data_IF_342616035303
#
_entry.id   IF_342616035303
#
_cell.length_a   1.000
_cell.length_b   1.000
_cell.length_c   1.000
_cell.angle_alpha   90.00
_cell.angle_beta   90.00
_cell.angle_gamma   90.00
#
_symmetry.space_group_name_H-M   'P 1'
#
loop_
_entity.id
_entity.type
_entity.pdbx_description
1 polymer ?
#
# COMPACT_ATOMS: atom_id res chain seq x y z
N UNK A 1 21.84 31.51 -16.69
CA UNK A 1 20.55 30.97 -15.96
C UNK A 1 20.82 30.95 -14.64
N UNK A 2 20.65 31.71 -13.82
CA UNK A 2 20.95 31.41 -12.36
C UNK A 2 19.51 30.46 -11.86
N UNK A 3 20.04 29.35 -11.57
CA UNK A 3 19.57 28.43 -10.23
C UNK A 3 18.80 28.67 -9.00
N UNK A 4 17.96 29.40 -8.93
CA UNK A 4 17.92 29.81 -7.68
C UNK A 4 17.85 28.57 -7.17
N UNK A 5 18.79 28.46 -5.95
CA UNK A 5 18.46 27.46 -4.58
C UNK A 5 17.41 27.58 -3.83
N UNK A 6 16.65 27.45 -3.79
CA UNK A 6 15.59 27.39 -2.67
C UNK A 6 15.86 26.68 -1.12
N UNK A 7 16.71 26.91 -0.57
CA UNK A 7 17.68 26.65 1.15
C UNK A 7 16.62 27.52 1.85
N UNK A 8 15.06 27.47 1.70
CA UNK A 8 14.50 28.19 2.65
C UNK A 8 13.46 27.26 3.12
N UNK A 9 13.06 26.84 4.12
CA UNK A 9 12.34 25.93 4.68
C UNK A 9 10.86 26.55 4.19
N UNK A 10 10.67 26.00 3.16
CA UNK A 10 9.35 26.25 2.51
C UNK A 10 8.32 25.70 3.37
N UNK A 11 7.69 26.73 4.32
CA UNK A 11 6.13 25.68 4.89
C UNK A 11 5.19 26.25 4.39
N UNK A 12 3.94 25.73 4.56
CA UNK A 12 2.84 25.71 3.60
C UNK A 12 2.23 26.12 4.69
N UNK A 13 1.56 26.89 5.03
CA UNK A 13 0.51 27.23 6.11
C UNK A 13 -1.01 27.75 5.55
N UNK A 14 -1.25 28.02 4.26
CA UNK A 14 -2.20 28.27 3.96
C UNK A 14 -2.47 27.59 2.44
N UNK A 15 -3.99 27.95 1.92
CA UNK A 15 -4.02 27.16 0.25
C UNK A 15 -3.59 28.09 -0.76
N UNK A 16 -3.47 29.51 -0.16
CA UNK A 16 -2.79 30.40 -1.38
C UNK A 16 -1.09 29.96 -1.38
N UNK A 17 -0.45 29.74 -0.12
CA UNK A 17 0.81 29.37 -0.14
C UNK A 17 1.08 27.95 -0.95
N UNK A 18 0.34 26.75 -1.07
CA UNK A 18 0.19 26.10 -1.72
C UNK A 18 -0.08 26.16 -3.19
N UNK A 19 -0.86 26.84 -3.58
CA UNK A 19 -1.39 27.38 -4.91
C UNK A 19 0.03 27.95 -5.19
N UNK A 20 0.68 28.80 -5.52
CA UNK A 20 2.08 29.35 -5.51
C UNK A 20 2.53 28.57 -5.82
N UNK A 21 3.13 27.44 -4.56
CA UNK A 21 3.73 26.29 -4.97
C UNK A 21 4.24 25.78 -5.72
N UNK A 22 2.49 24.96 -5.96
CA UNK A 22 1.98 24.12 -7.31
C UNK A 22 2.06 24.87 -9.01
N UNK A 23 1.80 26.17 -8.37
CA UNK A 23 1.48 26.97 -9.73
C UNK A 23 2.92 26.58 -11.40
N UNK A 24 4.12 26.18 -10.74
CA UNK A 24 5.15 25.81 -12.21
C UNK A 24 5.31 24.01 -12.10
N UNK A 25 4.33 23.58 -11.16
CA UNK A 25 4.37 22.30 -11.25
C UNK A 25 3.63 21.41 -12.30
N UNK A 26 2.31 22.02 -12.46
CA UNK A 26 1.01 22.01 -12.94
C UNK A 26 1.02 21.63 -14.54
N UNK A 27 1.67 23.02 -15.08
CA UNK A 27 2.21 22.40 -16.70
C UNK A 27 3.05 21.65 -17.07
N UNK A 28 4.10 21.22 -15.91
CA UNK A 28 4.90 20.14 -15.96
C UNK A 28 4.01 19.15 -15.71
N UNK A 29 3.54 18.39 -14.88
CA UNK A 29 2.98 17.19 -14.34
C UNK A 29 1.76 17.00 -15.68
N UNK A 30 1.12 17.55 -15.97
CA UNK A 30 0.24 17.42 -17.15
C UNK A 30 1.18 16.71 -18.68
N UNK A 31 2.38 16.59 -18.75
CA UNK A 31 3.16 16.21 -19.97
C UNK A 31 3.63 14.97 -19.79
N UNK A 32 3.50 14.08 -20.73
CA UNK A 32 3.27 12.72 -21.32
C UNK A 32 4.75 12.49 -21.07
N UNK A 33 5.29 11.81 -20.74
CA UNK A 33 6.67 10.68 -20.59
C UNK A 33 7.28 10.81 -22.15
N UNK A 34 8.24 11.36 -21.99
CA UNK A 34 8.90 10.87 -23.47
C UNK A 34 11.20 11.04 -22.85
N UNK A 35 11.28 11.47 -24.17
CA UNK A 35 13.04 11.48 -23.62
C UNK A 35 13.25 12.89 -23.25
N UNK A 36 12.60 13.39 -23.40
CA UNK A 36 12.79 15.39 -23.42
C UNK A 36 12.04 15.95 -22.40
N UNK A 37 11.15 14.74 -21.77
CA UNK A 37 9.69 15.37 -20.27
C UNK A 37 9.90 14.43 -19.15
N UNK A 38 10.74 13.80 -18.80
CA UNK A 38 10.93 12.66 -18.47
C UNK A 38 11.04 12.73 -17.56
N UNK A 39 12.95 13.80 -16.95
CA UNK A 39 13.45 14.43 -16.21
C UNK A 39 12.53 15.90 -15.72
N UNK A 40 11.81 16.44 -16.78
CA UNK A 40 11.22 17.40 -15.87
C UNK A 40 10.12 17.24 -15.03
N UNK A 41 9.55 15.93 -15.19
CA UNK A 41 8.47 15.25 -14.38
C UNK A 41 8.83 14.37 -13.40
N UNK A 42 10.23 14.27 -13.35
CA UNK A 42 10.72 13.29 -11.59
C UNK A 42 11.00 14.67 -11.23
N UNK A 43 11.61 15.79 -11.81
CA UNK A 43 11.63 17.27 -10.53
C UNK A 43 10.52 18.00 -10.25
N UNK A 44 9.35 17.66 -11.05
CA UNK A 44 8.72 18.29 -10.74
C UNK A 44 7.94 17.43 -9.39
N UNK A 45 7.81 16.40 -9.82
CA UNK A 45 7.06 14.95 -8.20
C UNK A 45 8.23 15.17 -7.33
N UNK A 46 9.25 15.15 -7.48
CA UNK A 46 10.05 15.49 -6.34
C UNK A 46 9.97 16.82 -5.45
N UNK A 47 9.52 17.80 -6.00
CA UNK A 47 9.10 18.89 -5.71
C UNK A 47 7.86 18.67 -4.40
N UNK A 48 6.91 18.43 -5.27
CA UNK A 48 5.74 17.87 -4.57
C UNK A 48 6.17 17.03 -3.34
N UNK A 49 6.97 16.04 -3.58
CA UNK A 49 7.20 15.20 -2.27
C UNK A 49 7.70 16.39 -1.57
N UNK A 50 8.48 17.24 -1.72
CA UNK A 50 8.74 18.17 -0.59
C UNK A 50 7.76 19.27 0.11
N UNK A 51 7.18 19.07 -0.98
CA UNK A 51 5.66 20.61 -0.48
C UNK A 51 4.59 19.47 0.55
N UNK A 52 4.88 18.36 0.21
CA UNK A 52 3.48 17.01 0.87
C UNK A 52 4.46 17.34 2.56
N UNK A 53 5.85 16.79 2.61
CA UNK A 53 6.91 16.94 3.68
C UNK A 53 6.55 18.11 4.45
N UNK A 54 6.61 18.95 3.97
CA UNK A 54 6.54 20.75 4.64
C UNK A 54 4.95 21.26 5.29
N UNK A 55 4.47 20.50 5.20
CA UNK A 55 3.20 20.76 5.89
C UNK A 55 1.67 21.09 4.97
N UNK A 56 1.97 20.63 3.44
CA UNK A 56 1.06 20.59 2.09
C UNK A 56 -0.51 20.15 2.62
N UNK A 57 -0.09 18.95 3.28
CA UNK A 57 -0.89 17.67 3.52
C UNK A 57 -1.65 18.32 4.67
N UNK A 58 -2.19 19.57 5.11
CA UNK A 58 -2.68 20.50 6.20
C UNK A 58 -3.65 20.88 5.91
N UNK A 59 -3.55 21.22 4.48
CA UNK A 59 -4.43 22.64 4.05
C UNK A 59 -5.32 21.90 3.39
N UNK A 60 -6.34 22.58 3.18
CA UNK A 60 -7.95 21.81 2.36
C UNK A 60 -7.63 21.50 1.41
N UNK A 61 -6.75 22.50 0.58
CA UNK A 61 -7.17 22.29 -1.00
C UNK A 61 -5.96 21.50 -1.45
N UNK A 62 -5.17 20.23 -0.50
CA UNK A 62 -3.86 19.71 -1.09
C UNK A 62 -4.76 17.89 -1.92
N UNK A 63 -5.84 17.77 -0.96
CA UNK A 63 -6.56 16.49 -1.87
C UNK A 63 -7.38 17.01 -3.22
N UNK A 64 -7.72 17.74 -3.42
CA UNK A 64 -7.76 18.94 -4.86
C UNK A 64 -6.85 18.53 -5.54
N UNK A 65 -5.14 19.29 -5.21
CA UNK A 65 -3.94 19.12 -5.75
C UNK A 65 -3.73 17.43 -6.18
N UNK A 66 -3.81 16.75 -5.07
CA UNK A 66 -3.24 15.20 -5.32
C UNK A 66 -4.50 14.38 -6.46
N UNK A 67 -5.75 15.10 -6.74
CA UNK A 67 -6.10 14.91 -7.58
C UNK A 67 -5.94 14.78 -8.65
N UNK A 68 -5.75 16.35 -9.23
CA UNK A 68 -4.97 16.80 -10.24
C UNK A 68 -3.83 16.22 -11.11
N UNK A 69 -3.25 15.99 -9.88
CA UNK A 69 -1.72 15.36 -10.38
C UNK A 69 -1.64 13.57 -9.97
N UNK A 70 -2.56 12.79 -9.86
CA UNK A 70 -2.91 11.41 -9.39
C UNK A 70 -2.56 10.48 -10.87
N UNK A 71 -3.39 11.26 -11.82
CA UNK A 71 -2.80 10.40 -13.17
C UNK A 71 -1.49 10.10 -13.42
N UNK A 72 -0.95 11.20 -13.74
CA UNK A 72 0.85 11.63 -13.53
C UNK A 72 1.73 10.85 -12.33
N UNK A 73 1.44 11.23 -11.54
CA UNK A 73 1.82 9.50 -10.26
C UNK A 73 1.64 8.58 -10.74
N UNK A 74 0.18 7.85 -10.81
CA UNK A 74 -0.17 6.83 -11.24
C UNK A 74 0.75 6.37 -12.51
N UNK A 75 1.04 7.03 -13.90
CA UNK A 75 1.82 6.94 -15.11
C UNK A 75 2.94 6.59 -14.63
N UNK A 76 3.90 7.25 -13.66
CA UNK A 76 5.35 7.83 -13.33
C UNK A 76 5.34 6.18 -12.79
N UNK A 77 4.60 5.82 -11.58
CA UNK A 77 4.71 4.38 -10.84
C UNK A 77 5.34 3.29 -11.96
N UNK A 78 4.81 3.63 -13.25
CA UNK A 78 4.62 2.10 -13.61
C UNK A 78 5.63 2.19 -15.12
N UNK A 79 6.44 4.23 -14.81
CA UNK A 79 7.28 4.25 -15.90
C UNK A 79 9.10 3.17 -15.70
N UNK A 80 9.30 2.63 -17.02
CA UNK A 80 10.72 1.57 -16.87
C UNK A 80 12.12 2.52 -16.41
N UNK A 81 12.13 3.86 -16.47
CA UNK A 81 12.68 4.69 -16.12
C UNK A 81 13.03 4.67 -14.09
N UNK A 82 13.79 4.04 -13.43
CA UNK A 82 13.95 3.52 -12.66
C UNK A 82 14.12 5.04 -11.47
N UNK A 83 14.71 5.79 -12.18
CA UNK A 83 14.41 7.26 -11.05
C UNK A 83 13.26 7.77 -10.97
N UNK A 84 12.58 8.02 -11.95
CA UNK A 84 11.15 8.25 -12.40
C UNK A 84 10.00 7.70 -11.64
N UNK A 85 10.62 6.01 -11.68
CA UNK A 85 9.10 5.50 -11.00
C UNK A 85 9.57 5.44 -9.26
N UNK A 86 10.89 5.80 -9.24
CA UNK A 86 11.40 6.00 -7.76
C UNK A 86 10.83 7.12 -6.78
N UNK A 87 10.68 8.42 -7.58
CA UNK A 87 10.20 9.72 -7.35
C UNK A 87 9.25 9.35 -7.16
N UNK A 88 8.28 8.99 -8.17
CA UNK A 88 6.36 9.09 -7.87
C UNK A 88 6.10 7.67 -6.88
N UNK A 89 6.95 6.69 -6.67
CA UNK A 89 6.79 5.75 -4.82
C UNK A 89 7.06 6.86 -3.63
N UNK A 90 8.39 7.53 -3.60
CA UNK A 90 8.67 8.25 -2.66
C UNK A 90 7.43 9.17 -2.55
N UNK A 91 6.66 9.90 -3.37
CA UNK A 91 5.45 10.80 -2.99
C UNK A 91 4.93 10.08 -2.39
N UNK A 92 3.57 8.71 -2.88
CA UNK A 92 3.36 8.15 -2.10
C UNK A 92 3.43 7.44 -0.31
N UNK A 93 4.71 7.39 -0.79
CA UNK A 93 5.62 6.93 0.84
C UNK A 93 5.13 8.00 1.60
N UNK A 94 5.45 9.45 1.05
CA UNK A 94 5.24 10.88 2.11
C UNK A 94 3.99 10.97 2.32
N UNK A 95 2.96 11.12 1.39
CA UNK A 95 1.47 11.10 1.38
C UNK A 95 0.69 10.08 2.56
N UNK A 96 0.73 8.58 2.26
CA UNK A 96 -0.11 7.59 3.11
C UNK A 96 -0.13 7.71 4.36
N UNK A 97 1.47 8.33 5.04
CA UNK A 97 1.66 8.36 6.58
C UNK A 97 0.67 9.41 6.83
N UNK A 98 0.57 10.46 6.21
CA UNK A 98 0.39 12.04 6.46
C UNK A 98 -0.98 12.09 6.55
N UNK A 99 -1.62 11.41 4.99
CA UNK A 99 -2.95 11.61 4.75
C UNK A 99 -4.47 10.32 5.59
N UNK A 100 -3.49 9.85 6.02
CA UNK A 100 -4.75 8.00 6.95
C UNK A 100 -5.90 7.93 5.93
N UNK A 101 -6.50 8.09 6.83
CA UNK A 101 -8.05 7.64 6.18
C UNK A 101 -8.96 9.02 4.82
N UNK A 102 -7.84 10.45 4.79
CA UNK A 102 -7.99 10.73 4.29
C UNK A 102 -7.71 10.55 2.86
N UNK A 103 -6.61 9.38 2.51
CA UNK A 103 -5.99 8.81 1.52
C UNK A 103 -7.51 8.28 0.71
N UNK A 104 -8.64 7.75 1.17
CA UNK A 104 -9.61 7.39 0.27
C UNK A 104 -9.63 7.53 -0.84
N UNK A 105 -9.65 8.38 -1.19
CA UNK A 105 -10.61 8.63 -3.08
C UNK A 105 -8.89 8.32 -3.67
N UNK A 106 -8.08 8.14 -3.21
CA UNK A 106 -6.50 7.99 -4.24
C UNK A 106 -6.64 6.32 -4.16
N UNK A 107 -7.29 5.39 -3.40
CA UNK A 107 -7.05 4.24 -3.64
C UNK A 107 -6.85 3.26 -4.58
N UNK A 108 -8.04 3.88 -5.69
CA UNK A 108 -8.24 2.98 -7.05
C UNK A 108 -7.59 3.26 -7.95
N UNK A 109 -7.11 4.40 -7.45
CA UNK A 109 -5.83 5.18 -8.34
C UNK A 109 -4.15 4.62 -7.93
N UNK A 110 -4.10 4.04 -7.01
CA UNK A 110 -2.79 4.02 -6.51
C UNK A 110 -2.22 2.57 -5.99
N UNK A 111 -3.41 1.74 -5.64
CA UNK A 111 -3.34 0.11 -5.33
C UNK A 111 -2.94 -0.26 -6.60
N UNK A 112 -3.61 -0.26 -7.97
CA UNK A 112 -3.52 -1.38 -8.90
C UNK A 112 -2.40 -0.91 -9.77
N UNK A 113 -1.83 -0.25 -9.70
CA UNK A 113 -0.28 0.43 -10.03
C UNK A 113 1.06 -0.16 -9.41
N UNK A 114 0.64 -0.39 -7.88
CA UNK A 114 1.86 -0.94 -6.74
C UNK A 114 1.70 -2.10 -7.09
N UNK A 115 0.30 -2.96 -6.81
CA UNK A 115 -0.27 -4.17 -7.60
C UNK A 115 0.74 -5.26 -8.67
N UNK A 116 0.44 -4.42 -9.72
CA UNK A 116 0.64 -4.85 -11.07
C UNK A 116 2.21 -4.19 -10.93
N UNK A 117 3.26 -3.26 -10.11
CA UNK A 117 4.75 -3.49 -9.76
C UNK A 117 5.12 -5.15 -8.75
N UNK A 118 4.11 -5.14 -8.52
CA UNK A 118 4.73 -6.49 -7.17
C UNK A 118 4.59 -7.55 -8.64
N UNK A 119 3.74 -7.89 -9.29
CA UNK A 119 3.70 -8.97 -10.23
C UNK A 119 4.90 -9.07 -11.40
N UNK A 120 5.56 -7.67 -11.49
CA UNK A 120 6.93 -7.51 -11.93
C UNK A 120 8.11 -8.54 -11.84
N UNK A 121 9.39 -9.14 -12.48
CA UNK A 121 10.46 -9.51 -12.27
C UNK A 121 11.75 -8.75 -11.72
N UNK A 122 11.26 -7.26 -11.97
CA UNK A 122 12.42 -6.78 -11.79
C UNK A 122 12.00 -6.32 -9.99
N UNK A 123 13.11 -6.56 -9.27
CA UNK A 123 13.49 -6.67 -7.87
C UNK A 123 13.39 -5.26 -7.25
N UNK A 124 13.92 -4.61 -7.94
CA UNK A 124 13.85 -2.76 -7.52
C UNK A 124 12.74 -2.35 -7.34
N UNK A 125 11.58 -2.43 -8.65
CA UNK A 125 10.31 -2.02 -8.83
C UNK A 125 9.28 -2.79 -7.76
N UNK A 126 10.03 -4.32 -7.83
CA UNK A 126 8.97 -4.93 -6.52
C UNK A 126 9.07 -4.20 -5.25
N UNK A 127 10.13 -4.13 -4.85
CA UNK A 127 10.92 -3.73 -3.45
C UNK A 127 9.75 -2.42 -2.88
N UNK A 128 10.04 -1.01 -4.04
CA UNK A 128 9.59 -0.11 -3.87
C UNK A 128 8.33 0.10 -3.87
N UNK A 129 7.31 -1.22 -4.25
CA UNK A 129 6.13 -1.13 -4.64
C UNK A 129 5.39 -1.88 -3.06
N UNK A 130 6.28 -2.83 -2.96
CA UNK A 130 6.10 -3.46 -1.58
C UNK A 130 6.09 -2.45 -0.09
N UNK A 131 7.16 -1.45 -0.52
CA UNK A 131 7.41 -0.51 0.55
C UNK A 131 5.75 0.43 0.55
N UNK A 132 5.75 0.70 -1.01
CA UNK A 132 4.83 1.72 -0.75
C UNK A 132 3.35 1.39 -0.30
N UNK A 133 2.81 0.27 -0.88
CA UNK A 133 1.70 -0.85 -0.19
C UNK A 133 1.76 -0.94 1.60
N UNK A 134 3.13 -1.44 2.04
CA UNK A 134 3.33 -1.59 3.34
C UNK A 134 2.70 -0.32 4.43
N UNK A 135 3.31 1.29 3.26
CA UNK A 135 3.32 2.43 4.59
C UNK A 135 1.43 2.67 4.43
N UNK A 136 0.83 2.67 3.30
CA UNK A 136 -0.62 2.27 2.87
C UNK A 136 -1.18 1.54 3.89
N UNK A 137 -0.87 0.60 3.61
CA UNK A 137 -1.62 -0.42 4.98
C UNK A 137 -1.61 -0.09 6.18
N UNK A 138 -0.30 0.39 6.72
CA UNK A 138 -0.18 0.82 8.31
C UNK A 138 -0.83 2.07 8.16
N UNK A 139 -1.15 3.00 7.68
CA UNK A 139 -1.72 4.11 8.01
C UNK A 139 -2.92 5.00 7.76
N UNK A 140 -3.51 4.04 6.37
CA UNK A 140 -4.23 4.81 5.72
C UNK A 140 -5.86 3.61 6.66
N UNK A 141 -5.71 2.79 6.99
CA UNK A 141 -6.88 2.15 7.79
C UNK A 141 -8.08 1.60 6.92
N UNK A 142 -8.16 1.78 5.43
CA UNK A 142 -9.53 1.60 4.73
C UNK A 142 -9.75 0.29 4.40
N UNK A 143 -10.85 -0.05 4.40
CA UNK A 143 -11.87 -1.14 4.58
C UNK A 143 -11.32 -1.65 3.23
N UNK A 144 -11.40 -0.90 2.29
CA UNK A 144 -11.64 -1.12 0.90
C UNK A 144 -9.98 -2.04 0.24
N UNK A 145 -9.08 -1.79 1.16
CA UNK A 145 -7.83 -2.25 0.67
C UNK A 145 -7.83 -3.60 0.71
N UNK A 146 -8.11 -4.19 1.63
CA UNK A 146 -8.36 -5.86 1.99
C UNK A 146 -9.32 -6.04 0.57
N UNK A 147 -10.26 -5.74 -0.02
CA UNK A 147 -10.36 -6.22 -1.18
C UNK A 147 -9.96 -6.53 -2.13
N UNK A 148 -8.97 -5.03 -2.42
CA UNK A 148 -8.17 -5.33 -2.95
C UNK A 148 -7.02 -6.22 -3.25
N UNK A 149 -6.03 -6.80 -1.76
CA UNK A 149 -5.66 -7.32 -1.88
C UNK A 149 -6.09 -9.21 -1.70
N UNK A 150 -7.68 -8.86 -1.19
CA UNK A 150 -8.09 -10.53 -1.62
C UNK A 150 -8.27 -10.85 -3.29
N UNK A 151 -8.10 -9.84 -4.15
CA UNK A 151 -8.54 -9.49 -5.73
C UNK A 151 -6.63 -10.68 -5.94
N UNK A 152 -5.90 -9.45 -5.65
CA UNK A 152 -4.24 -9.85 -5.81
C UNK A 152 -3.65 -11.46 -5.44
N UNK A 153 -4.52 -12.14 -4.06
CA UNK A 153 -4.21 -13.38 -3.93
C UNK A 153 -4.65 -14.29 -4.70
N UNK A 154 -5.61 -13.56 -5.91
CA UNK A 154 -6.37 -14.97 -6.65
C UNK A 154 -5.67 -14.77 -7.95
N UNK A 155 -4.16 -13.88 -8.12
CA UNK A 155 -3.71 -13.70 -9.56
C UNK A 155 -2.94 -14.61 -9.50
N UNK A 156 -2.17 -14.90 -10.83
CA UNK A 156 -0.40 -15.88 -11.20
C UNK A 156 0.14 -16.04 -10.42
N UNK A 157 0.94 -14.38 -10.43
CA UNK A 157 2.18 -13.86 -9.89
C UNK A 157 2.43 -14.44 -8.71
N UNK A 158 3.47 -14.80 -8.30
CA UNK A 158 3.59 -15.71 -6.97
C UNK A 158 4.55 -14.10 -6.25
N UNK A 159 4.79 -14.16 -6.64
CA UNK A 159 6.02 -12.79 -5.92
C UNK A 159 4.34 -11.48 -5.68
N UNK A 160 3.55 -11.32 -6.63
CA UNK A 160 2.17 -10.41 -6.05
C UNK A 160 1.50 -10.94 -5.00
N UNK A 161 1.09 -12.60 -5.12
CA UNK A 161 0.44 -12.99 -3.72
C UNK A 161 1.12 -13.02 -2.55
N UNK A 162 2.83 -13.08 -2.49
CA UNK A 162 3.47 -12.94 -0.96
C UNK A 162 3.37 -11.90 -0.69
N UNK A 163 3.57 -10.44 -2.01
CA UNK A 163 3.63 -9.12 -1.23
C UNK A 163 1.81 -9.51 -0.71
N UNK A 164 0.73 -9.67 -1.41
CA UNK A 164 -0.52 -9.12 -0.94
C UNK A 164 -0.79 -9.56 0.35
N UNK A 165 -0.29 -11.12 0.90
CA UNK A 165 -0.02 -11.83 1.77
C UNK A 165 0.31 -10.91 3.13
N UNK A 166 1.43 -10.02 2.60
CA UNK A 166 2.17 -9.05 4.00
C UNK A 166 1.39 -8.34 4.22
N UNK A 167 0.91 -7.45 2.95
CA UNK A 167 -0.04 -6.37 3.27
C UNK A 167 -1.59 -6.46 3.84
N UNK A 168 -1.90 -8.13 4.06
CA UNK A 168 -2.61 -8.20 5.14
C UNK A 168 -2.34 -7.99 6.06
N UNK A 169 -1.44 -9.05 6.47
CA UNK A 169 -0.60 -9.42 7.99
C UNK A 169 -0.42 -7.58 8.41
N UNK A 170 0.05 -6.82 7.70
CA UNK A 170 0.79 -5.28 8.21
C UNK A 170 -0.83 -4.70 8.46
N UNK A 171 -2.10 -4.80 7.49
CA UNK A 171 -3.14 -4.27 8.13
C UNK A 171 -4.03 -4.52 8.95
N UNK A 172 -3.42 -5.72 9.24
CA UNK A 172 -4.26 -6.42 10.52
C UNK A 172 -3.68 -6.04 12.12
N UNK A 173 -2.45 -5.86 11.67
CA UNK A 173 -1.83 -5.48 12.78
C UNK A 173 -1.57 -4.08 13.27
N UNK A 174 -2.07 -3.21 12.29
CA UNK A 174 -2.24 -1.52 12.37
C UNK A 174 -3.29 -1.10 12.29
N UNK A 175 -4.44 -1.81 12.13
CA UNK A 175 -5.94 -1.67 12.18
C UNK A 175 -6.79 -1.82 13.35
N UNK A 176 -7.48 -0.69 13.71
CA UNK A 176 -8.90 -0.95 14.98
C UNK A 176 -9.82 -2.35 14.78
N UNK A 177 -10.49 -2.80 15.75
CA UNK A 177 -11.06 -3.98 15.31
C UNK A 177 -12.24 -4.03 14.77
N UNK A 178 -13.08 -2.50 14.90
CA UNK A 178 -13.82 -2.10 14.46
C UNK A 178 -14.15 -1.84 12.59
N UNK A 179 -12.64 -1.47 12.61
CA UNK A 179 -12.68 -1.67 10.76
C UNK A 179 -12.35 -2.90 10.07
N UNK A 180 -11.88 -3.90 11.19
CA UNK A 180 -11.26 -5.43 10.61
C UNK A 180 -12.53 -6.18 10.61
N UNK A 181 -13.29 -5.77 11.92
CA UNK A 181 -15.07 -6.34 11.73
C UNK A 181 -16.16 -5.99 10.30
N UNK A 182 -15.79 -5.28 9.92
CA UNK A 182 -16.66 -4.41 8.88
C UNK A 182 -15.80 -5.47 7.64
N UNK A 183 -14.91 -6.11 7.54
CA UNK A 183 -14.38 -6.69 6.60
C UNK A 183 -13.77 -8.27 6.59
N UNK A 184 -14.20 -8.84 8.34
CA UNK A 184 -13.53 -9.66 8.49
C UNK A 184 -13.79 -11.01 7.21
N UNK A 185 -14.91 -11.04 6.45
CA UNK A 185 -14.52 -12.23 5.17
C UNK A 185 -14.04 -11.87 4.26
N UNK A 186 -13.54 -10.79 3.90
CA UNK A 186 -12.30 -10.96 3.32
C UNK A 186 -10.80 -11.15 3.52
N UNK A 187 -10.68 -11.14 4.75
CA UNK A 187 -9.35 -11.89 5.84
C UNK A 187 -9.56 -13.61 5.73
N UNK A 188 -10.88 -13.92 6.17
CA UNK A 188 -11.03 -15.23 6.21
C UNK A 188 -11.07 -15.84 4.74
N UNK A 189 -11.68 -15.02 3.47
CA UNK A 189 -11.15 -15.52 2.20
C UNK A 189 -9.75 -15.58 1.99
N UNK A 190 -8.99 -14.49 2.11
CA UNK A 190 -7.47 -14.54 2.58
C UNK A 190 -6.73 -15.68 2.98
N UNK A 191 -7.01 -16.23 4.48
CA UNK A 191 -6.40 -17.30 5.04
C UNK A 191 -6.71 -18.38 4.01
N UNK A 192 -8.13 -18.27 3.78
CA UNK A 192 -8.32 -20.07 2.72
C UNK A 192 -7.63 -20.24 1.57
N UNK A 193 -7.11 -19.11 0.79
CA UNK A 193 -6.69 -18.52 -0.55
C UNK A 193 -5.17 -19.33 -0.25
N UNK A 194 -4.75 -18.22 0.76
CA UNK A 194 -3.19 -18.76 1.25
C UNK A 194 -2.43 -19.99 1.77
N UNK A 195 -3.79 -20.58 2.36
CA UNK A 195 -3.50 -21.91 3.15
C UNK A 195 -2.74 -22.50 1.75
N UNK A 196 -3.55 -22.76 0.90
CA UNK A 196 -3.27 -23.69 0.05
C UNK A 196 -2.12 -23.13 -1.07
N UNK A 197 -1.61 -22.30 -1.19
CA UNK A 197 -0.77 -21.71 -1.81
C UNK A 197 0.60 -22.44 -2.42
N UNK A 198 1.06 -22.25 -3.75
CA UNK A 198 1.87 -23.58 -4.14
C UNK A 198 2.99 -22.56 -3.12
N UNK A 199 3.13 -21.04 -3.28
CA UNK A 199 4.23 -20.34 -2.52
C UNK A 199 4.78 -20.48 -1.31
N UNK A 200 5.49 -20.98 -0.94
CA UNK A 200 6.64 -21.31 0.75
C UNK A 200 6.17 -20.32 1.04
N UNK A 201 6.50 -19.11 0.86
CA UNK A 201 6.28 -18.01 1.87
C UNK A 201 4.97 -17.68 1.81
N UNK A 202 4.04 -17.30 1.06
CA UNK A 202 3.24 -16.94 1.33
C UNK A 202 2.18 -18.33 2.33
N UNK A 203 2.45 -19.22 2.35
CA UNK A 203 1.66 -20.61 3.12
C UNK A 203 2.33 -19.91 4.41
N UNK A 204 3.33 -18.99 4.83
CA UNK A 204 4.73 -19.05 6.08
C UNK A 204 3.72 -17.64 6.46
N UNK A 205 3.31 -16.95 5.31
CA UNK A 205 2.59 -15.37 5.97
C UNK A 205 0.97 -15.67 6.46
N UNK A 206 0.27 -17.18 5.45
CA UNK A 206 -0.68 -17.52 6.29
C UNK A 206 -1.13 -18.06 7.59
N UNK A 207 0.00 -18.45 8.16
CA UNK A 207 0.00 -18.52 9.71
C UNK A 207 0.20 -17.46 10.56
N UNK A 208 1.24 -16.74 10.24
CA UNK A 208 0.61 -15.70 10.99
C UNK A 208 -0.47 -14.51 10.66
N UNK A 209 -0.92 -14.12 9.71
CA UNK A 209 -1.92 -13.73 9.62
C UNK A 209 -3.48 -14.30 10.06
N UNK A 210 -3.41 -15.75 9.95
CA UNK A 210 -4.25 -16.52 10.71
C UNK A 210 -4.17 -16.41 12.47
N UNK A 211 -3.11 -16.36 12.50
CA UNK A 211 -2.26 -16.44 14.30
C UNK A 211 -3.33 -14.90 15.09
N UNK A 212 -2.71 -13.85 14.13
CA UNK A 212 -3.88 -12.09 14.49
C UNK A 212 -5.18 -12.27 14.51
N UNK A 213 -5.82 -13.02 13.38
CA UNK A 213 -7.11 -13.39 13.06
C UNK A 213 -7.91 -14.00 14.56
N UNK A 214 -6.98 -15.71 14.72
CA UNK A 214 -7.35 -15.81 16.12
C UNK A 214 -7.72 -15.77 17.45
N UNK A 215 -6.56 -14.51 17.49
CA UNK A 215 -6.66 -13.73 18.35
C UNK A 215 -7.76 -12.37 18.58
N UNK A 216 -7.91 -11.93 17.59
CA UNK A 216 -8.84 -10.88 17.26
C UNK A 216 -10.01 -11.19 17.28
N UNK A 217 -10.70 -12.32 16.73
CA UNK A 217 -12.09 -13.19 16.68
C UNK A 217 -11.86 -15.08 17.17
N UNK A 218 -11.73 -14.83 18.73
CA UNK A 218 -11.72 -15.90 18.98
C UNK A 218 -13.38 -16.67 18.48
N UNK A 219 -14.16 -16.10 18.74
CA UNK A 219 -15.85 -16.71 18.48
C UNK A 219 -16.08 -17.63 17.15
N UNK A 220 -15.48 -16.86 16.23
CA UNK A 220 -14.53 -17.07 14.54
C UNK A 220 -13.80 -18.34 14.40
N UNK A 221 -12.98 -18.98 15.23
CA UNK A 221 -11.96 -19.89 14.99
C UNK A 221 -12.38 -20.55 14.37
N UNK A 222 -13.33 -21.55 14.48
CA UNK A 222 -14.32 -22.66 14.34
C UNK A 222 -14.57 -22.64 13.14
N UNK A 223 -15.35 -21.58 12.69
CA UNK A 223 -15.78 -21.42 11.11
C UNK A 223 -14.78 -21.13 10.31
N UNK A 224 -13.33 -19.98 10.21
CA UNK A 224 -12.59 -20.26 9.68
C UNK A 224 -11.60 -21.76 9.44
N UNK A 225 -11.58 -22.25 10.51
CA UNK A 225 -11.09 -23.83 10.22
C UNK A 225 -11.78 -24.63 9.51
N UNK A 226 -13.13 -24.95 9.70
CA UNK A 226 -14.06 -25.24 8.76
C UNK A 226 -13.77 -25.30 7.21
N UNK A 227 -13.81 -23.74 6.85
CA UNK A 227 -13.95 -23.20 5.73
C UNK A 227 -12.34 -23.80 4.98
N UNK A 228 -11.31 -23.67 5.98
CA UNK A 228 -9.74 -24.65 5.49
C UNK A 228 -9.55 -25.76 4.99
N UNK A 229 -10.41 -26.53 6.23
CA UNK A 229 -10.47 -28.26 6.04
C UNK A 229 -11.38 -28.45 4.70
N UNK A 230 -12.22 -27.42 4.35
CA UNK A 230 -12.77 -28.18 2.82
C UNK A 230 -11.99 -27.96 1.91
N UNK A 231 -10.95 -27.27 2.28
CA UNK A 231 -10.08 -26.79 0.90
C UNK A 231 -8.43 -27.49 1.06
N UNK A 232 -8.28 -29.08 2.03
CA UNK A 232 -7.45 -29.71 2.24
C UNK A 232 -5.97 -29.13 3.12
N UNK A 233 -6.67 -28.33 3.57
CA UNK A 233 -5.79 -27.94 5.10
C UNK A 233 -5.26 -29.78 6.18
N UNK A 234 -3.95 -29.69 5.48
CA UNK A 234 -3.22 -31.39 6.57
C UNK A 234 -3.56 -30.74 7.84
N UNK A 235 -3.55 -31.93 8.62
CA UNK A 235 -4.16 -32.21 9.78
C UNK A 235 -2.78 -31.58 10.64
N UNK A 236 -2.00 -31.65 10.41
CA UNK A 236 -0.39 -31.94 10.31
C UNK A 236 -0.24 -29.78 11.35
N UNK A 237 -0.85 -29.04 10.40
CA UNK A 237 -1.00 -27.58 11.02
C UNK A 237 -2.16 -27.30 12.72
N UNK A 238 -2.84 -28.31 12.85
CA UNK A 238 -3.66 -28.34 13.85
C UNK A 238 -2.63 -28.94 15.15
N UNK A 239 -2.18 -29.81 15.00
CA UNK A 239 -1.21 -30.64 15.50
C UNK A 239 0.01 -29.52 16.77
N UNK A 240 0.54 -28.76 15.52
CA UNK A 240 1.53 -27.89 16.00
C UNK A 240 1.42 -26.32 16.88
N UNK A 241 -0.26 -26.43 17.30
CA UNK A 241 -0.31 -25.60 18.16
C UNK A 241 -0.87 -26.18 19.37
N UNK A 242 -1.32 -27.22 19.25
CA UNK A 242 -1.19 -27.43 21.01
C UNK A 242 0.17 -27.55 21.82
N UNK A 243 1.20 -27.28 20.97
CA UNK A 243 2.27 -26.75 21.68
C UNK A 243 2.74 -25.26 22.40
N UNK A 244 1.88 -24.20 21.42
CA UNK A 244 2.28 -22.71 21.24
C UNK A 244 1.49 -22.49 22.32
N UNK A 245 0.25 -22.86 22.58
CA UNK A 245 -0.70 -22.48 23.53
C UNK A 245 -0.27 -22.67 25.26
N UNK A 246 0.97 -23.71 25.43
CA UNK A 246 0.80 -24.49 26.03
C UNK A 246 2.11 -23.72 26.88
N UNK A 247 2.44 -22.68 26.26
CA UNK A 247 3.60 -21.51 26.58
C UNK A 247 3.18 -19.99 26.86
N UNK A 248 1.63 -20.07 26.82
CA UNK A 248 0.93 -18.66 27.06
C UNK A 248 -0.23 -18.86 28.03
N UNK A 249 -0.08 -19.99 28.65
CA UNK A 249 -1.15 -20.02 30.47
C UNK A 249 -0.81 -19.24 31.32
N UNK A 250 -1.49 -17.57 30.79
CA UNK A 250 -1.19 -16.55 32.05
C UNK A 250 -3.08 -16.80 32.04
#
# INVERSE_FOLDING_TARGET
MQSTSIHGSVVIASDADLDVAVSSLVPVLDLVETEETWDRIDHALAQFQILTKCGATKVPSYIMRVHEFAPCISRSLLSDRTRLSGTASDVLNSMAPRLGECFAPFVNVFIPPLLQLCARTNKVSLRRAEKSLHLICRHCHLPYILSCLVHALKEKSSSLRASAAECMVIYMESCDLSQLQKRVTDVEQAIRLLATDAHPQARATCRHLYGLYAGLFPERRATCVILCLHTAFSVHFLQQRNVTLRRFNL
#
